data_IF_791289568914
#
_entry.id   IF_791289568914
#
_cell.length_a   1.000
_cell.length_b   1.000
_cell.length_c   1.000
_cell.angle_alpha   90.00
_cell.angle_beta   90.00
_cell.angle_gamma   90.00
#
_symmetry.space_group_name_H-M   'P 1'
#
loop_
_entity.id
_entity.type
_entity.pdbx_description
1 polymer ?
#
# COMPACT_ATOMS: atom_id res chain seq x y z
N UNK A 1 29.25 -1.01 -47.77
CA UNK A 1 28.41 0.11 -46.70
C UNK A 1 29.40 1.39 -46.82
N UNK A 2 28.55 2.24 -47.63
CA UNK A 2 29.26 3.71 -47.75
C UNK A 2 28.99 3.98 -46.17
N UNK A 3 30.15 5.14 -45.48
CA UNK A 3 30.55 5.51 -44.57
C UNK A 3 29.08 6.56 -44.21
N UNK A 4 28.18 7.40 -45.23
CA UNK A 4 27.14 8.36 -44.78
C UNK A 4 26.18 7.56 -44.50
N UNK A 5 25.84 6.21 -44.62
CA UNK A 5 24.57 5.38 -44.97
C UNK A 5 24.69 4.99 -43.25
N UNK A 6 25.78 4.83 -42.31
CA UNK A 6 26.27 4.60 -41.52
C UNK A 6 26.12 5.34 -40.23
N UNK A 7 26.28 6.78 -41.16
CA UNK A 7 26.21 7.88 -39.74
C UNK A 7 24.86 8.55 -40.33
N UNK A 8 24.06 8.41 -40.62
CA UNK A 8 22.90 8.83 -40.97
C UNK A 8 22.14 8.03 -39.63
N UNK A 9 22.07 6.22 -39.99
CA UNK A 9 21.17 5.75 -39.15
C UNK A 9 22.00 5.89 -37.57
N UNK A 10 23.82 6.48 -37.41
CA UNK A 10 23.74 6.57 -36.37
C UNK A 10 22.97 8.09 -35.84
N UNK A 11 22.95 9.13 -36.48
CA UNK A 11 22.08 10.46 -36.18
C UNK A 11 20.39 10.29 -35.85
N UNK A 12 19.80 9.21 -36.11
CA UNK A 12 17.87 9.00 -36.18
C UNK A 12 18.07 8.45 -35.12
N UNK A 13 19.20 7.48 -34.23
CA UNK A 13 18.29 7.20 -32.95
C UNK A 13 19.39 8.14 -31.50
N UNK A 14 19.85 8.75 -31.88
CA UNK A 14 20.57 9.61 -30.65
C UNK A 14 19.70 11.26 -30.60
N UNK A 15 18.40 11.13 -29.99
CA UNK A 15 17.73 12.59 -29.69
C UNK A 15 19.06 13.79 -29.25
N UNK A 16 18.69 14.61 -30.48
CA UNK A 16 19.83 15.90 -30.26
C UNK A 16 20.34 16.28 -28.99
N UNK A 17 21.32 16.42 -28.28
CA UNK A 17 21.67 16.65 -27.23
C UNK A 17 22.76 18.01 -27.63
N UNK A 18 22.22 18.83 -27.20
CA UNK A 18 23.19 20.11 -27.86
C UNK A 18 24.19 21.13 -26.60
N UNK A 19 23.70 20.52 -25.92
CA UNK A 19 24.49 20.83 -24.51
C UNK A 19 24.63 20.05 -23.04
N UNK A 20 25.87 20.15 -22.59
CA UNK A 20 26.15 19.54 -21.32
C UNK A 20 25.06 19.46 -20.56
N UNK A 21 24.04 20.96 -20.30
CA UNK A 21 22.54 20.68 -19.65
C UNK A 21 21.50 19.71 -20.12
N UNK A 22 21.28 19.98 -21.12
CA UNK A 22 20.79 18.48 -22.28
C UNK A 22 21.08 17.35 -21.92
N UNK A 23 22.28 16.98 -21.81
CA UNK A 23 22.69 15.58 -21.63
C UNK A 23 22.34 15.25 -20.03
N UNK A 24 22.62 16.34 -19.39
CA UNK A 24 21.93 16.04 -17.57
C UNK A 24 20.53 15.82 -17.25
N UNK A 25 20.14 16.78 -18.22
CA UNK A 25 18.44 16.88 -18.34
C UNK A 25 18.02 15.50 -18.80
N UNK A 26 18.60 14.87 -19.80
CA UNK A 26 17.76 14.10 -21.08
C UNK A 26 18.39 12.55 -20.30
N UNK A 27 19.39 11.98 -19.99
CA UNK A 27 20.42 11.11 -19.72
C UNK A 27 20.33 10.83 -18.24
N UNK A 28 21.10 12.06 -17.14
CA UNK A 28 20.83 12.11 -15.59
C UNK A 28 19.33 11.79 -15.02
N UNK A 29 18.55 12.66 -15.92
CA UNK A 29 16.87 12.48 -15.25
C UNK A 29 16.77 11.15 -15.74
N UNK A 30 17.04 10.56 -16.40
CA UNK A 30 16.23 9.10 -17.07
C UNK A 30 16.70 8.48 -15.93
N UNK A 31 18.12 7.99 -15.99
CA UNK A 31 18.58 6.99 -14.87
C UNK A 31 18.21 6.97 -13.69
N UNK A 32 18.54 8.68 -13.17
CA UNK A 32 17.48 8.94 -11.59
C UNK A 32 15.89 8.66 -11.63
N UNK A 33 14.84 9.05 -12.71
CA UNK A 33 14.00 8.44 -12.52
C UNK A 33 13.67 7.15 -12.94
N UNK A 34 14.54 6.44 -13.89
CA UNK A 34 14.64 4.92 -13.73
C UNK A 34 14.87 4.49 -11.84
N UNK A 35 15.80 4.88 -11.61
CA UNK A 35 16.15 4.49 -10.18
C UNK A 35 14.79 5.15 -9.08
N UNK A 36 14.61 6.45 -9.29
CA UNK A 36 13.64 6.16 -8.27
C UNK A 36 12.59 5.67 -8.41
N UNK A 37 12.06 5.04 -9.92
CA UNK A 37 10.53 4.56 -10.47
C UNK A 37 11.12 3.30 -9.91
N UNK A 38 12.50 1.90 -10.47
CA UNK A 38 12.52 1.21 -9.18
C UNK A 38 13.01 1.06 -7.57
N UNK A 39 13.21 2.40 -6.94
CA UNK A 39 12.94 2.44 -5.62
C UNK A 39 11.73 2.55 -5.26
N UNK A 40 10.58 3.36 -6.33
CA UNK A 40 9.24 3.32 -6.01
C UNK A 40 8.59 1.68 -5.88
N UNK A 41 9.36 0.97 -6.90
CA UNK A 41 8.61 -0.10 -6.93
C UNK A 41 8.89 -1.29 -5.75
N UNK A 42 10.27 -1.00 -4.73
CA UNK A 42 10.19 -1.44 -3.89
C UNK A 42 9.44 -1.60 -2.44
N UNK A 43 8.90 -0.40 -2.55
CA UNK A 43 8.37 0.15 -0.98
C UNK A 43 7.03 -0.77 -0.75
N UNK A 44 5.92 -1.56 -1.27
CA UNK A 44 4.95 -2.27 -1.02
C UNK A 44 5.91 -3.62 -0.89
N UNK A 45 6.89 -4.13 -1.47
CA UNK A 45 7.86 -5.31 -1.36
C UNK A 45 8.21 -4.91 0.07
N UNK A 46 8.49 -4.12 0.13
CA UNK A 46 9.44 -4.09 1.77
C UNK A 46 8.48 -3.94 2.97
N UNK A 47 6.96 -3.39 2.56
CA UNK A 47 6.24 -2.82 3.36
C UNK A 47 5.75 -4.92 4.07
N UNK A 48 4.98 -5.44 2.75
CA UNK A 48 4.51 -6.54 2.92
C UNK A 48 5.30 -7.80 3.41
N UNK A 49 6.95 -7.79 3.46
CA UNK A 49 7.69 -8.86 3.69
C UNK A 49 8.13 -8.47 5.46
N UNK A 50 7.96 -6.89 5.63
CA UNK A 50 8.28 -6.48 7.48
C UNK A 50 7.00 -7.15 7.70
N UNK A 51 5.63 -6.79 7.53
CA UNK A 51 4.38 -7.04 7.77
C UNK A 51 4.32 -8.44 7.97
N UNK A 52 4.95 -9.47 7.42
CA UNK A 52 4.27 -11.46 6.85
C UNK A 52 5.30 -11.96 7.33
N UNK A 53 5.54 -12.72 8.00
CA UNK A 53 6.48 -13.75 8.06
C UNK A 53 6.52 -14.50 7.13
N UNK A 54 6.16 -14.68 6.02
CA UNK A 54 6.43 -15.75 5.06
C UNK A 54 7.55 -15.50 4.14
N UNK A 55 8.63 -16.34 3.97
CA UNK A 55 9.81 -16.10 3.13
C UNK A 55 9.41 -16.31 1.84
N UNK A 56 7.99 -16.73 1.60
CA UNK A 56 7.98 -16.82 0.00
C UNK A 56 7.52 -15.36 -0.49
N UNK A 57 8.71 -15.09 -1.61
CA UNK A 57 8.60 -14.17 -2.03
C UNK A 57 7.28 -14.24 -3.20
N UNK A 58 6.48 -13.53 -2.25
CA UNK A 58 5.14 -13.44 -3.75
C UNK A 58 5.34 -12.20 -4.70
N UNK A 59 5.02 -12.69 -5.49
CA UNK A 59 5.50 -11.59 -6.66
C UNK A 59 4.76 -10.27 -7.11
N UNK A 60 4.92 -9.60 -6.03
CA UNK A 60 3.84 -8.70 -5.54
C UNK A 60 3.69 -7.51 -6.93
N UNK A 61 4.77 -7.81 -7.87
CA UNK A 61 4.81 -6.98 -9.21
C UNK A 61 3.81 -7.73 -10.22
N UNK A 62 3.98 -8.73 -10.18
CA UNK A 62 2.90 -9.57 -11.47
C UNK A 62 1.53 -8.97 -10.58
N UNK A 63 1.42 -9.57 -9.62
CA UNK A 63 -0.20 -8.85 -9.20
C UNK A 63 -0.46 -7.66 -8.90
N UNK A 64 0.67 -6.94 -8.98
CA UNK A 64 -0.04 -5.10 -9.34
C UNK A 64 0.06 -4.47 -11.03
N UNK A 65 0.49 -5.93 -11.85
CA UNK A 65 1.24 -5.18 -13.11
C UNK A 65 0.13 -4.44 -13.75
N UNK A 66 -1.44 -4.06 -13.65
CA UNK A 66 -2.13 -3.05 -14.07
C UNK A 66 -1.88 -1.13 -13.59
N UNK A 67 -0.69 -0.80 -14.15
CA UNK A 67 0.10 0.64 -14.05
C UNK A 67 -0.88 1.36 -14.30
N UNK A 68 -1.72 1.62 -14.63
CA UNK A 68 -3.46 2.66 -14.41
C UNK A 68 -3.80 2.42 -13.31
N UNK A 69 -4.32 1.11 -12.92
CA UNK A 69 -5.29 1.08 -11.82
C UNK A 69 -5.03 0.93 -10.40
N UNK A 70 -4.10 0.59 -10.12
CA UNK A 70 -3.68 0.60 -8.73
C UNK A 70 -1.80 1.19 -8.13
N UNK A 71 -1.93 2.75 -9.13
CA UNK A 71 -0.83 3.02 -9.09
C UNK A 71 -0.19 3.83 -7.65
N UNK A 72 -1.32 4.37 -6.96
CA UNK A 72 -1.40 4.93 -5.81
C UNK A 72 -1.07 3.76 -4.82
N UNK A 73 -1.57 2.18 -4.79
CA UNK A 73 -0.72 1.82 -4.02
C UNK A 73 0.57 1.86 -3.48
N UNK A 74 1.55 1.80 -4.29
CA UNK A 74 3.14 2.41 -3.75
C UNK A 74 3.04 3.20 -3.21
N UNK A 75 2.06 4.73 -3.71
CA UNK A 75 2.52 6.10 -2.57
C UNK A 75 2.23 5.63 -1.57
N UNK A 76 1.61 4.88 -1.16
CA UNK A 76 0.41 4.81 0.09
C UNK A 76 1.77 3.65 0.91
N UNK A 77 2.55 3.02 0.34
CA UNK A 77 3.20 2.13 0.88
C UNK A 77 4.86 3.39 1.15
N UNK A 78 5.32 3.91 0.71
CA UNK A 78 6.12 4.93 0.84
C UNK A 78 5.65 5.54 1.78
N UNK A 79 4.35 6.63 2.30
CA UNK A 79 4.17 7.21 3.33
C UNK A 79 3.94 6.74 4.72
N UNK A 80 3.69 4.91 4.72
CA UNK A 80 4.17 4.29 5.43
C UNK A 80 5.50 4.22 6.06
N UNK A 81 6.23 3.64 5.12
CA UNK A 81 7.74 3.98 5.37
C UNK A 81 8.78 5.13 5.84
N UNK A 82 8.12 6.22 5.52
CA UNK A 82 8.20 7.81 5.67
C UNK A 82 7.82 7.57 7.37
N UNK A 83 7.10 7.30 7.81
CA UNK A 83 6.39 7.44 9.33
C UNK A 83 7.48 6.25 9.68
N UNK A 84 7.47 5.20 9.26
CA UNK A 84 8.47 4.04 10.01
C UNK A 84 8.78 2.82 8.87
N UNK A 85 10.00 3.03 8.71
CA UNK A 85 10.53 2.04 7.76
C UNK A 85 10.77 0.24 8.32
N UNK A 86 10.46 0.35 9.45
CA UNK A 86 10.45 -0.92 9.88
C UNK A 86 9.09 -0.87 10.76
N UNK A 87 8.15 -2.25 10.99
CA UNK A 87 7.24 -1.97 11.87
C UNK A 87 7.59 -1.89 13.61
N UNK A 88 8.62 -2.53 13.45
CA UNK A 88 8.91 -2.34 15.10
C UNK A 88 9.36 -0.84 15.58
N UNK A 89 9.58 -0.06 14.53
CA UNK A 89 9.99 1.39 14.80
C UNK A 89 8.74 2.26 14.82
N UNK A 90 7.65 1.54 14.68
CA UNK A 90 6.23 2.72 14.88
C UNK A 90 6.35 2.66 16.21
N UNK A 91 5.60 3.97 16.95
CA UNK A 91 5.85 4.49 18.23
C UNK A 91 4.52 5.30 18.15
N UNK A 92 3.98 5.93 19.33
CA UNK A 92 3.12 6.82 19.73
C UNK A 92 2.72 7.72 18.62
N UNK A 93 2.17 8.85 18.09
CA UNK A 93 1.79 9.58 17.43
C UNK A 93 1.68 9.06 15.60
N UNK A 94 2.48 8.22 15.39
CA UNK A 94 3.41 7.77 14.34
C UNK A 94 2.37 6.75 13.81
N UNK A 95 2.10 6.20 14.71
CA UNK A 95 0.61 4.95 14.89
C UNK A 95 -0.24 5.01 13.90
N UNK A 96 -1.23 6.04 14.21
CA UNK A 96 -2.31 6.47 13.85
C UNK A 96 -1.98 7.10 11.83
N UNK A 97 -1.08 7.79 11.80
CA UNK A 97 -0.92 7.97 10.24
C UNK A 97 -0.26 6.36 9.44
N UNK A 98 1.02 6.05 10.28
CA UNK A 98 1.01 4.77 9.25
C UNK A 98 -0.01 3.66 9.37
N UNK A 99 -0.98 3.59 10.61
CA UNK A 99 -1.81 2.94 9.77
C UNK A 99 -3.17 3.12 8.69
N UNK A 100 -3.37 4.63 8.58
CA UNK A 100 -4.30 5.16 7.75
C UNK A 100 -3.32 4.49 6.39
N UNK A 101 -1.81 5.09 6.32
CA UNK A 101 -1.62 4.82 4.69
C UNK A 101 -1.46 2.86 4.82
N UNK A 102 -1.14 2.28 5.82
CA UNK A 102 -1.13 0.61 5.19
C UNK A 102 -2.37 0.71 5.04
N UNK A 103 -3.61 0.93 5.50
CA UNK A 103 -4.73 0.25 4.94
C UNK A 103 -5.13 0.85 4.16
N UNK A 104 -4.77 2.05 3.38
CA UNK A 104 -5.13 2.47 1.71
C UNK A 104 -4.31 1.65 0.78
N UNK A 105 -2.87 1.29 1.25
CA UNK A 105 -1.92 0.15 0.38
C UNK A 105 -2.98 -0.67 0.85
N UNK A 106 -3.14 -1.55 1.30
CA UNK A 106 -4.00 -2.77 1.36
C UNK A 106 -4.95 -3.33 0.62
N UNK A 107 -6.00 -2.07 0.97
CA UNK A 107 -7.30 -2.04 0.41
C UNK A 107 -7.34 -2.28 -1.21
N UNK A 108 -6.10 -1.26 -1.47
CA UNK A 108 -6.62 -1.26 -2.96
C UNK A 108 -6.08 -3.12 -3.64
N UNK A 109 -5.00 -3.75 -2.67
CA UNK A 109 -4.68 -5.26 -3.21
C UNK A 109 -5.99 -6.15 -2.65
N UNK A 110 -6.84 -5.73 -1.58
CA UNK A 110 -8.17 -6.53 -1.19
C UNK A 110 -9.47 -6.54 -2.16
N UNK A 111 -9.13 -4.88 -3.13
CA UNK A 111 -10.65 -4.43 -4.08
C UNK A 111 -9.60 -5.34 -5.39
N UNK A 112 -8.48 -5.18 -5.84
CA UNK A 112 -8.04 -5.86 -6.67
C UNK A 112 -7.81 -7.67 -6.73
N UNK A 113 -7.63 -8.34 -5.73
CA UNK A 113 -7.83 -9.65 -5.20
C UNK A 113 -9.84 -10.00 -5.81
N UNK A 114 -10.42 -9.30 -5.18
CA UNK A 114 -12.09 -10.00 -5.72
C UNK A 114 -12.28 -9.40 -6.56
N UNK A 115 -12.29 -7.95 -7.00
CA UNK A 115 -12.55 -7.95 -8.32
C UNK A 115 -11.69 -8.33 -9.91
N UNK A 116 -10.70 -8.56 -9.44
CA UNK A 116 -9.80 -9.24 -10.95
C UNK A 116 -9.45 -10.45 -10.74
N UNK A 117 -9.19 -10.99 -9.28
CA UNK A 117 -8.63 -12.65 -9.37
C UNK A 117 -10.21 -13.64 -8.84
N UNK A 118 -11.19 -13.04 -8.00
CA UNK A 118 -12.02 -13.93 -7.86
C UNK A 118 -13.51 -13.75 -8.69
N UNK A 119 -13.36 -12.61 -9.68
CA UNK A 119 -14.21 -12.03 -10.53
C UNK A 119 -15.84 -12.07 -9.76
N UNK A 120 -15.73 -11.06 -9.00
CA UNK A 120 -16.75 -11.04 -7.39
C UNK A 120 -16.99 -9.86 -7.77
N UNK A 121 -18.20 -9.31 -7.44
CA UNK A 121 -18.80 -7.73 -7.07
C UNK A 121 -18.87 -7.91 -5.68
N UNK A 122 -18.55 -6.77 -5.36
CA UNK A 122 -18.33 -6.34 -3.84
C UNK A 122 -19.76 -5.23 -4.22
N UNK A 123 -20.95 -5.48 -3.18
CA UNK A 123 -22.54 -4.78 -3.06
C UNK A 123 -22.13 -3.60 -2.39
N UNK A 124 -22.22 -2.64 -3.02
CA UNK A 124 -22.13 -0.98 -2.29
C UNK A 124 -23.42 -0.52 -1.29
N UNK A 125 -23.17 -0.70 -0.30
CA UNK A 125 -24.15 -0.09 0.59
C UNK A 125 -24.35 1.45 0.21
N UNK A 126 -23.41 2.25 -0.53
CA UNK A 126 -23.92 3.22 -1.06
C UNK A 126 -23.31 3.61 -2.21
N UNK A 127 -23.09 5.53 -2.68
CA UNK A 127 -22.97 5.66 -3.77
C UNK A 127 -21.31 5.56 -4.24
N UNK A 128 -20.71 5.38 -3.71
CA UNK A 128 -19.18 4.72 -3.27
C UNK A 128 -19.20 4.10 -2.95
N UNK A 129 -17.81 3.18 -3.44
CA UNK A 129 -17.37 1.86 -2.29
C UNK A 129 -16.77 2.37 -1.72
N UNK A 130 -17.04 1.61 -0.41
CA UNK A 130 -16.12 1.80 1.27
C UNK A 130 -15.25 0.78 1.47
N UNK A 131 -14.34 0.82 2.54
CA UNK A 131 -13.25 0.31 2.77
C UNK A 131 -14.43 -0.66 3.60
N UNK A 132 -15.75 -0.54 4.39
CA UNK A 132 -16.23 -1.62 5.57
C UNK A 132 -17.27 -2.36 4.28
N UNK A 133 -17.36 -2.35 3.05
CA UNK A 133 -17.96 -3.15 2.20
C UNK A 133 -17.32 -4.41 1.67
N UNK A 134 -15.88 -3.53 1.91
CA UNK A 134 -14.82 -4.64 1.07
C UNK A 134 -14.79 -5.89 2.56
N UNK A 135 -14.75 -5.35 3.13
CA UNK A 135 -14.18 -6.51 4.26
C UNK A 135 -15.57 -6.78 4.83
N UNK A 136 -16.77 -6.72 5.30
CA UNK A 136 -18.27 -6.94 5.29
C UNK A 136 -18.53 -8.52 4.47
N UNK A 137 -17.78 -7.59 2.87
CA UNK A 137 -18.04 -8.99 1.57
C UNK A 137 -17.57 -9.93 2.42
N UNK A 138 -16.03 -10.09 2.66
CA UNK A 138 -14.46 -11.02 3.10
C UNK A 138 -15.26 -11.73 4.09
N UNK A 139 -16.00 -10.85 5.34
CA UNK A 139 -16.16 -11.34 6.23
C UNK A 139 -17.58 -12.77 6.35
N UNK A 140 -18.34 -12.16 5.13
CA UNK A 140 -19.38 -12.94 4.63
C UNK A 140 -19.09 -14.70 4.06
N UNK A 141 -18.23 -14.80 3.45
CA UNK A 141 -17.22 -15.70 2.74
C UNK A 141 -16.79 -16.83 4.09
N UNK A 142 -15.88 -17.93 3.66
CA UNK A 142 -15.57 -19.02 4.78
C UNK A 142 -13.80 -19.30 4.17
N UNK A 143 -12.93 -19.75 5.26
CA UNK A 143 -11.76 -19.79 5.20
C UNK A 143 -10.97 -18.71 5.34
N UNK A 144 -9.75 -18.61 4.39
CA UNK A 144 -8.91 -17.51 4.77
C UNK A 144 -9.43 -16.47 4.07
N UNK A 145 -10.49 -16.74 3.32
CA UNK A 145 -11.66 -14.96 3.22
C UNK A 145 -12.06 -14.32 4.30
N UNK A 146 -12.41 -14.72 5.01
CA UNK A 146 -13.09 -14.34 6.33
C UNK A 146 -11.98 -13.84 7.59
N UNK A 147 -11.19 -15.07 7.39
CA UNK A 147 -9.83 -14.41 8.07
C UNK A 147 -9.35 -13.16 7.80
N UNK A 148 -8.81 -12.66 5.96
CA UNK A 148 -8.77 -11.64 5.81
C UNK A 148 -9.75 -10.89 6.12
N UNK A 149 -10.95 -10.64 6.00
CA UNK A 149 -12.16 -9.37 6.50
C UNK A 149 -11.98 -9.41 7.60
N UNK A 150 -12.13 -10.20 8.69
CA UNK A 150 -11.87 -9.95 10.49
C UNK A 150 -10.89 -9.10 10.31
N UNK A 151 -9.27 -9.72 10.00
CA UNK A 151 -8.54 -8.92 10.47
C UNK A 151 -8.47 -7.42 9.74
N UNK A 152 -8.79 -6.91 9.26
CA UNK A 152 -9.01 -5.92 8.15
C UNK A 152 -10.02 -5.05 8.98
N UNK A 153 -11.26 -5.68 9.57
CA UNK A 153 -12.31 -4.94 9.70
C UNK A 153 -11.95 -4.58 11.37
N UNK A 154 -11.05 -5.04 12.20
CA UNK A 154 -10.52 -5.20 13.61
C UNK A 154 -9.53 -3.77 13.41
N UNK A 155 -8.42 -3.55 12.72
CA UNK A 155 -7.60 -2.35 12.40
C UNK A 155 -8.69 -1.39 12.48
N UNK A 156 -9.36 -1.40 10.93
CA UNK A 156 -10.62 -0.27 10.70
C UNK A 156 -11.11 0.45 11.97
N UNK A 157 -11.38 -0.84 12.86
CA UNK A 157 -12.21 -0.40 13.88
C UNK A 157 -11.17 0.43 14.85
N UNK A 158 -10.25 -0.42 15.67
CA UNK A 158 -8.88 0.29 15.87
C UNK A 158 -8.52 2.09 15.55
N UNK A 159 -8.39 1.76 14.16
CA UNK A 159 -8.33 3.21 13.60
C UNK A 159 -9.10 4.08 13.87
N UNK A 160 -9.83 3.43 14.04
CA UNK A 160 -11.21 4.86 14.08
C UNK A 160 -11.28 5.15 15.54
N UNK A 161 -11.11 4.74 16.32
CA UNK A 161 -10.91 4.98 17.93
C UNK A 161 -9.70 6.00 18.00
N UNK A 162 -8.72 5.99 17.27
CA UNK A 162 -8.27 7.11 17.04
C UNK A 162 -8.33 8.52 16.53
N UNK A 163 -9.63 8.63 16.06
CA UNK A 163 -10.13 10.02 15.55
C UNK A 163 -11.65 10.80 16.33
N UNK A 164 -12.03 9.07 17.28
CA UNK A 164 -13.61 10.02 17.57
C UNK A 164 -13.03 9.92 19.23
N UNK A 165 -11.97 10.30 19.81
CA UNK A 165 -11.68 10.88 21.46
C UNK A 165 -12.42 12.47 21.40
N UNK A 166 -13.63 12.64 21.26
CA UNK A 166 -14.25 13.71 22.14
C UNK A 166 -15.04 13.74 23.41
N UNK A 167 -14.84 14.21 24.17
CA UNK A 167 -15.48 14.61 25.19
C UNK A 167 -15.92 15.84 25.69
N UNK A 168 -17.23 16.12 26.09
CA UNK A 168 -18.05 16.81 26.55
C UNK A 168 -17.72 17.39 27.88
N UNK A 169 -17.39 19.04 28.22
CA UNK A 169 -17.34 19.54 29.05
C UNK A 169 -18.72 19.70 29.53
N UNK A 170 -18.71 20.35 30.79
CA UNK A 170 -20.18 20.52 31.51
C UNK A 170 -20.78 21.85 31.16
N UNK A 171 -19.76 22.60 30.10
CA UNK A 171 -20.37 23.85 29.90
C UNK A 171 -20.98 23.60 28.02
N UNK A 172 -21.47 21.99 27.74
CA UNK A 172 -21.33 21.68 26.15
C UNK A 172 -20.37 21.78 24.98
N UNK A 173 -18.85 22.30 25.79
CA UNK A 173 -17.99 22.19 24.81
C UNK A 173 -17.01 21.39 24.77
N UNK A 174 -17.31 20.78 23.22
CA UNK A 174 -16.28 19.45 23.20
C UNK A 174 -14.82 19.98 22.58
N UNK A 175 -14.05 18.80 23.57
CA UNK A 175 -12.55 19.21 23.45
C UNK A 175 -12.16 17.55 22.71
N UNK A 176 -11.21 17.68 22.24
CA UNK A 176 -10.41 16.32 22.05
C UNK A 176 -9.64 15.87 23.01
N UNK A 177 -9.79 14.51 23.32
CA UNK A 177 -9.13 13.63 24.22
C UNK A 177 -7.72 13.37 23.74
N UNK A 178 -6.34 13.28 24.47
CA UNK A 178 -5.09 13.23 23.97
C UNK A 178 -5.13 11.36 24.35
N UNK A 179 -4.88 11.09 23.17
CA UNK A 179 -4.58 9.22 23.49
C UNK A 179 -3.61 9.07 24.60
N UNK A 180 -3.33 8.16 25.37
CA UNK A 180 -2.04 8.03 25.77
C UNK A 180 -0.75 7.12 25.22
N UNK A 181 0.52 7.28 25.17
CA UNK A 181 1.50 6.71 24.46
C UNK A 181 1.07 5.17 24.91
N UNK A 182 0.87 4.60 25.90
CA UNK A 182 0.48 3.19 26.45
C UNK A 182 -0.49 2.83 25.82
N UNK A 183 -1.50 3.70 25.23
CA UNK A 183 -3.23 3.03 24.44
C UNK A 183 -2.40 3.00 23.05
N UNK A 184 -1.91 3.61 22.34
CA UNK A 184 -1.54 3.58 21.08
C UNK A 184 -0.53 2.23 20.49
N UNK A 185 0.74 2.11 21.78
CA UNK A 185 1.36 1.51 21.65
C UNK A 185 0.98 -0.21 22.21
N UNK A 186 -0.07 -0.42 22.83
CA UNK A 186 -1.18 -1.53 22.88
C UNK A 186 -1.66 -1.69 21.39
N UNK A 187 -2.41 -0.58 20.91
CA UNK A 187 -3.12 -0.74 19.85
C UNK A 187 -2.34 -0.99 18.90
N UNK A 188 -1.07 -0.18 18.76
CA UNK A 188 -0.05 -0.77 17.26
C UNK A 188 -0.08 -2.28 17.77
N UNK A 189 0.17 -2.81 18.57
CA UNK A 189 0.96 -4.65 19.26
C UNK A 189 -0.92 -5.25 18.06
N UNK A 190 -1.81 -4.64 18.51
CA UNK A 190 -2.84 -5.61 18.14
C UNK A 190 -3.28 -5.05 16.56
N UNK A 191 -2.71 -3.82 16.06
CA UNK A 191 -2.38 -3.65 14.53
C UNK A 191 -1.82 -4.34 13.72
N UNK A 192 -0.40 -4.72 13.78
CA UNK A 192 0.69 -5.28 13.52
C UNK A 192 -0.21 -6.50 13.73
N UNK A 193 -0.29 -7.50 14.48
CA UNK A 193 -0.73 -8.93 14.57
C UNK A 193 -2.22 -9.14 14.04
N UNK A 194 -3.17 -7.59 13.75
CA UNK A 194 -3.90 -7.89 12.37
C UNK A 194 -3.62 -7.92 11.30
N UNK A 195 -2.75 -7.44 10.93
CA UNK A 195 -1.96 -7.05 9.67
C UNK A 195 -1.08 -8.34 9.42
N UNK A 196 -0.14 -9.16 9.69
CA UNK A 196 0.16 -10.39 9.87
C UNK A 196 -0.98 -11.52 9.75
N UNK A 197 -2.19 -11.52 10.43
CA UNK A 197 -2.96 -12.63 10.04
C UNK A 197 -3.38 -12.59 8.72
N UNK A 198 -4.07 -10.93 8.25
CA UNK A 198 -4.84 -10.84 7.68
C UNK A 198 -4.00 -10.96 5.92
N UNK A 199 -2.66 -10.39 5.97
CA UNK A 199 -2.03 -10.72 4.88
C UNK A 199 -1.62 -11.69 4.37
N UNK A 200 -0.94 -12.94 5.63
CA UNK A 200 -0.88 -13.97 5.83
C UNK A 200 -1.78 -14.96 5.14
N UNK A 201 -3.21 -14.48 5.07
CA UNK A 201 -4.17 -15.21 4.82
C UNK A 201 -4.40 -15.04 3.19
N UNK A 202 -3.85 -13.87 2.84
CA UNK A 202 -4.34 -13.52 1.84
C UNK A 202 -3.31 -14.01 0.81
N UNK A 203 -2.27 -13.86 1.22
CA UNK A 203 -1.46 -14.44 0.82
C UNK A 203 -1.19 -15.60 0.25
N UNK A 204 -1.46 -16.74 1.05
CA UNK A 204 -2.31 -17.66 0.99
C UNK A 204 -3.77 -18.46 0.05
N UNK A 205 -3.91 -17.26 -0.34
CA UNK A 205 -4.86 -17.19 -1.14
C UNK A 205 -4.64 -16.96 -2.33
N UNK A 206 -3.85 -15.82 -2.73
CA UNK A 206 -2.93 -15.45 -3.93
C UNK A 206 -2.58 -16.62 -4.63
N UNK A 207 -1.18 -17.32 -3.61
CA UNK A 207 -0.93 -18.70 -4.25
C UNK A 207 -1.64 -19.61 -4.86
N UNK A 208 -2.88 -19.51 -4.69
CA UNK A 208 -3.86 -20.45 -5.17
C UNK A 208 -4.34 -20.12 -6.63
N UNK A 209 -3.57 -19.06 -7.24
CA UNK A 209 -3.53 -18.51 -8.46
C UNK A 209 -2.66 -18.48 -9.10
N UNK A 210 -1.51 -19.02 -8.65
CA UNK A 210 -0.14 -19.32 -9.33
C UNK A 210 0.52 -17.71 -9.57
N UNK A 211 0.60 -17.00 -7.66
CA UNK A 211 1.55 -16.38 -7.45
C UNK A 211 2.24 -16.42 -6.69
#
# INVERSE_FOLDING_TARGET
MKWSESRDQFNLELKRIDSIPDYRRVYLSTIIVESINQLNKKYIEHLLNDLVNDQDALNVRLFLNDKKKYQNTNEYALECLEKAFFKTNIHGAKIKDWTISALNCFDIFLIKFINDYKNDKIKKKGKWLKETDVYDYLVNKKGNEYEIGIAFQNIYQLRSSFFHVQYELKDGIRNTKKLSYNYLNDARDIILEQFEKGLNALIKEMKQYDF
#
